data_IF_306808766694
#
_entry.id   IF_306808766694
#
_cell.length_a   1.000
_cell.length_b   1.000
_cell.length_c   1.000
_cell.angle_alpha   90.00
_cell.angle_beta   90.00
_cell.angle_gamma   90.00
#
_symmetry.space_group_name_H-M   'P 1'
#
loop_
_entity.id
_entity.type
_entity.pdbx_description
1 polymer ?
#
# COMPACT_ATOMS: atom_id res chain seq x y z
N UNK A 1 7.41 1.61 22.19
CA UNK A 1 7.83 2.29 20.53
C UNK A 1 7.45 3.57 20.37
N UNK A 2 7.89 4.77 19.89
CA UNK A 2 6.99 5.55 19.14
C UNK A 2 7.54 4.77 17.83
N UNK A 3 6.08 4.53 16.92
CA UNK A 3 6.30 4.56 15.40
C UNK A 3 6.50 5.66 14.44
N UNK A 4 7.15 5.26 13.48
CA UNK A 4 7.76 7.07 12.83
C UNK A 4 7.22 6.56 11.40
N UNK A 5 6.38 7.25 10.83
CA UNK A 5 5.88 7.01 9.55
C UNK A 5 6.93 6.79 8.73
N UNK A 6 7.06 5.39 8.39
CA UNK A 6 8.17 5.87 6.82
C UNK A 6 7.50 5.60 5.75
N UNK A 7 8.20 5.66 4.88
CA UNK A 7 7.72 5.94 2.72
C UNK A 7 6.47 4.90 2.79
N UNK A 8 7.22 3.46 3.29
CA UNK A 8 6.69 2.59 2.60
C UNK A 8 4.39 2.40 3.28
N UNK A 9 4.77 3.15 4.74
CA UNK A 9 3.42 3.46 5.40
C UNK A 9 2.81 4.35 4.70
N UNK A 10 3.51 5.55 4.84
CA UNK A 10 2.97 6.76 3.79
C UNK A 10 1.99 6.10 2.57
N UNK A 11 2.88 5.45 1.77
CA UNK A 11 2.50 4.70 0.22
C UNK A 11 1.41 4.00 0.13
N UNK A 12 1.52 3.13 1.29
CA UNK A 12 0.59 2.24 1.34
C UNK A 12 -0.94 3.27 1.63
N UNK A 13 -0.92 4.04 2.63
CA UNK A 13 -2.06 4.93 2.93
C UNK A 13 -2.53 5.43 1.73
N UNK A 14 -1.49 6.40 1.12
CA UNK A 14 -1.30 6.38 -0.59
C UNK A 14 -2.54 5.92 -1.86
N UNK A 15 -2.09 5.08 -1.62
CA UNK A 15 -2.60 3.80 -2.40
C UNK A 15 -4.10 3.31 -2.03
N UNK A 16 -4.34 2.98 -0.62
CA UNK A 16 -5.51 2.67 0.06
C UNK A 16 -6.64 3.75 -0.37
N UNK A 17 -5.99 5.27 0.02
CA UNK A 17 -7.06 5.75 -0.91
C UNK A 17 -7.55 6.27 -1.84
N UNK A 18 -6.20 6.04 -3.10
CA UNK A 18 -6.26 6.38 -4.53
C UNK A 18 -7.26 5.14 -5.34
N UNK A 19 -6.78 3.81 -5.13
CA UNK A 19 -7.40 2.53 -5.55
C UNK A 19 -9.06 2.87 -4.61
N UNK A 20 -9.05 2.46 -3.10
CA UNK A 20 -9.76 2.46 -2.49
C UNK A 20 -11.43 3.27 -3.08
N UNK A 21 -10.73 4.87 -3.48
CA UNK A 21 -11.70 5.56 -3.84
C UNK A 21 -11.94 5.01 -5.07
N UNK A 22 -11.42 4.80 -6.11
CA UNK A 22 -11.54 4.41 -7.95
C UNK A 22 -12.41 3.31 -7.47
N UNK A 23 -12.28 2.25 -6.90
CA UNK A 23 -13.23 0.93 -6.82
C UNK A 23 -14.36 0.96 -6.28
N UNK A 24 -13.96 1.77 -4.99
CA UNK A 24 -15.43 2.74 -4.57
C UNK A 24 -16.44 3.16 -5.84
N UNK A 25 -16.11 4.41 -6.21
CA UNK A 25 -16.76 5.36 -7.52
C UNK A 25 -17.29 3.65 -8.53
N UNK A 26 -16.50 2.39 -8.75
CA UNK A 26 -16.77 1.59 -9.60
C UNK A 26 -17.43 0.74 -9.27
N UNK A 27 -17.79 0.45 -8.20
CA UNK A 27 -18.64 -0.05 -7.11
C UNK A 27 -20.27 0.43 -7.59
N UNK A 28 -20.36 1.62 -7.16
CA UNK A 28 -21.60 2.59 -6.94
C UNK A 28 -22.57 2.55 -8.21
N UNK A 29 -21.12 2.69 -9.39
CA UNK A 29 -22.04 3.30 -10.59
C UNK A 29 -22.57 1.30 -11.60
N UNK A 30 -22.74 0.83 -10.93
CA UNK A 30 -22.74 -0.96 -11.61
C UNK A 30 -21.92 -1.61 -12.71
N UNK A 31 -20.65 -0.61 -13.30
CA UNK A 31 -20.30 -1.04 -14.54
C UNK A 31 -19.58 -2.36 -14.14
N UNK A 32 -18.85 -2.65 -13.13
CA UNK A 32 -18.53 -4.13 -12.83
C UNK A 32 -18.71 -4.77 -11.08
N UNK A 33 -19.74 -4.19 -10.82
CA UNK A 33 -20.29 -4.42 -9.38
C UNK A 33 -19.36 -5.65 -8.30
N UNK A 34 -19.21 -6.78 -8.98
CA UNK A 34 -18.45 -8.11 -8.37
C UNK A 34 -17.05 -7.79 -9.05
N UNK A 35 -16.33 -6.91 -9.31
CA UNK A 35 -14.92 -6.67 -9.97
C UNK A 35 -14.45 -5.46 -8.98
N UNK A 36 -15.32 -4.84 -8.75
CA UNK A 36 -15.13 -3.87 -8.08
C UNK A 36 -15.07 -4.00 -6.76
N UNK A 37 -15.97 -4.65 -5.78
CA UNK A 37 -16.19 -5.11 -3.95
C UNK A 37 -14.54 -5.93 -4.33
N UNK A 38 -13.98 -7.00 -5.15
CA UNK A 38 -13.15 -7.73 -5.29
C UNK A 38 -11.87 -7.07 -5.10
N UNK A 39 -11.52 -6.04 -6.16
CA UNK A 39 -10.41 -5.31 -6.38
C UNK A 39 -9.86 -4.47 -4.92
N UNK A 40 -11.28 -3.73 -4.56
CA UNK A 40 -10.86 -3.34 -3.61
C UNK A 40 -10.69 -3.79 -1.82
N UNK A 41 -10.90 -5.50 -2.36
CA UNK A 41 -10.60 -6.20 -1.33
C UNK A 41 -8.74 -6.74 -1.65
N UNK A 42 -8.55 -6.75 -2.87
CA UNK A 42 -7.69 -6.93 -3.00
C UNK A 42 -6.37 -5.94 -2.75
N UNK A 43 -6.70 -4.60 -2.52
CA UNK A 43 -5.59 -3.45 -2.54
C UNK A 43 -6.05 -3.30 -1.23
N UNK A 44 -6.96 -3.83 -0.03
CA UNK A 44 -6.56 -3.53 1.08
C UNK A 44 -6.31 -4.37 1.65
N UNK A 45 -5.73 -5.74 0.82
CA UNK A 45 -4.70 -6.88 1.39
C UNK A 45 -3.20 -6.60 1.13
N UNK A 46 -3.09 -5.95 -0.34
CA UNK A 46 -1.93 -5.37 -0.71
C UNK A 46 -1.50 -4.25 0.86
N UNK A 47 -2.38 -3.47 0.79
CA UNK A 47 -1.87 -2.14 1.72
C UNK A 47 -1.49 -2.59 3.22
N UNK A 48 -2.32 -3.97 3.76
CA UNK A 48 -2.01 -4.09 4.85
C UNK A 48 -1.01 -5.14 5.33
N UNK A 49 -0.33 -5.83 4.05
CA UNK A 49 0.82 -6.75 3.74
C UNK A 49 1.75 -5.71 4.41
N UNK A 50 1.74 -4.39 3.72
CA UNK A 50 2.85 -3.45 2.92
C UNK A 50 2.65 -2.56 4.07
N UNK A 51 1.25 -2.34 5.24
CA UNK A 51 1.59 -2.10 6.56
C UNK A 51 2.45 -2.65 7.67
N UNK A 52 2.27 -4.28 7.51
CA UNK A 52 2.89 -5.32 8.34
C UNK A 52 4.43 -5.77 7.80
N UNK A 53 4.66 -5.63 6.60
CA UNK A 53 6.07 -5.59 6.29
C UNK A 53 7.02 -4.35 7.18
N UNK A 54 6.29 -3.23 7.00
CA UNK A 54 7.33 -1.88 7.51
C UNK A 54 7.12 -2.04 9.14
N UNK A 55 6.02 -2.20 9.74
CA UNK A 55 6.02 -2.74 11.64
C UNK A 55 7.05 -4.02 11.74
N UNK A 56 7.02 -5.21 10.75
CA UNK A 56 8.28 -6.10 11.09
C UNK A 56 9.41 -5.46 10.65
N UNK A 57 10.16 -4.56 9.37
CA UNK A 57 10.88 -4.15 9.20
C UNK A 57 11.69 -3.19 10.38
N UNK A 58 10.69 -2.07 11.25
CA UNK A 58 10.67 -1.47 11.69
C UNK A 58 11.47 -1.91 13.23
N UNK A 59 10.76 -3.07 13.73
CA UNK A 59 10.98 -4.10 14.53
C UNK A 59 12.59 -4.67 14.69
N UNK A 60 12.67 -4.95 13.41
CA UNK A 60 14.15 -5.86 13.22
C UNK A 60 15.06 -4.27 12.83
N UNK A 61 15.06 -3.72 12.62
CA UNK A 61 16.30 -2.61 12.09
C UNK A 61 15.69 -1.52 12.58
N UNK A 62 16.23 -1.00 13.65
CA UNK A 62 16.52 0.27 14.11
C UNK A 62 17.06 1.09 13.55
N UNK A 63 17.75 1.09 12.63
CA UNK A 63 17.81 2.50 11.79
C UNK A 63 16.91 2.68 10.59
N UNK A 64 16.55 4.03 10.65
CA UNK A 64 15.28 4.65 10.40
C UNK A 64 15.17 4.38 8.81
N UNK A 65 16.96 5.38 8.32
CA UNK A 65 16.97 5.18 7.33
C UNK A 65 17.51 4.15 6.46
N UNK A 66 17.57 3.19 6.88
CA UNK A 66 17.79 1.72 6.40
C UNK A 66 16.28 1.17 5.77
N UNK A 67 15.25 1.55 6.52
CA UNK A 67 13.88 1.41 6.37
C UNK A 67 13.28 1.82 5.78
N UNK A 68 13.30 3.39 5.65
CA UNK A 68 13.20 4.15 4.06
C UNK A 68 13.66 3.95 3.21
N UNK A 69 15.20 3.36 2.68
CA UNK A 69 15.65 3.12 2.07
C UNK A 69 14.55 1.76 1.28
N UNK A 70 14.72 1.05 1.72
CA UNK A 70 14.11 -0.48 1.65
C UNK A 70 12.76 -0.19 0.93
N UNK A 71 11.98 0.93 2.29
CA UNK A 71 10.89 0.86 1.39
C UNK A 71 10.37 1.90 0.15
N UNK A 72 11.21 2.48 -0.19
CA UNK A 72 11.66 3.58 -1.49
C UNK A 72 12.10 3.01 -2.56
N UNK A 73 12.33 1.69 -2.62
CA UNK A 73 12.82 0.59 -3.06
C UNK A 73 11.87 -0.56 -3.85
N UNK A 74 10.94 -0.55 -2.60
CA UNK A 74 10.13 -1.68 -2.82
C UNK A 74 8.73 -0.83 -3.60
N UNK A 75 8.56 0.42 -2.99
CA UNK A 75 7.86 1.62 -3.96
C UNK A 75 8.25 1.61 -5.42
N UNK A 76 9.37 1.78 -5.60
CA UNK A 76 9.99 2.30 -7.00
C UNK A 76 9.69 0.89 -7.95
N UNK A 77 9.73 -0.93 -7.33
CA UNK A 77 9.18 -1.81 -7.75
C UNK A 77 8.05 -1.89 -8.50
N UNK A 78 7.23 -1.54 -7.32
CA UNK A 78 5.84 -1.43 -8.09
C UNK A 78 4.91 -0.39 -8.85
N UNK A 79 6.01 0.67 -8.36
CA UNK A 79 5.57 1.58 -9.79
C UNK A 79 6.05 1.29 -11.02
N UNK A 80 7.00 0.55 -11.24
CA UNK A 80 7.71 0.45 -12.44
C UNK A 80 7.21 -1.01 -12.37
N UNK A 81 6.53 -1.97 -11.95
CA UNK A 81 5.58 -3.00 -12.47
C UNK A 81 4.07 -2.83 -12.43
N UNK A 82 3.72 -1.29 -12.85
CA UNK A 82 1.80 -0.50 -12.73
C UNK A 82 2.16 -0.01 -14.09
N UNK A 83 3.70 0.17 -14.38
CA UNK A 83 3.40 0.98 -15.53
C UNK A 83 3.88 0.14 -17.03
N UNK A 84 3.84 -1.29 -16.51
CA UNK A 84 4.02 -2.29 -17.81
C UNK A 84 2.71 -2.66 -17.91
#
# INVERSE_FOLDING_TARGET
MKCRPTVLNISAVIVLIYDGYKYFKDFLNDIHYQYGALAMFMTGMIVFSGLLLDYILQKKIKKYLIVNLVGLLVVLVFIFLMMR
#
